data_IF_895705751055
#
_entry.id   IF_895705751055
#
_cell.length_a   1.000
_cell.length_b   1.000
_cell.length_c   1.000
_cell.angle_alpha   90.00
_cell.angle_beta   90.00
_cell.angle_gamma   90.00
#
_symmetry.space_group_name_H-M   'P 1'
#
loop_
_entity.id
_entity.type
_entity.pdbx_description
1 polymer ?
#
# COMPACT_ATOMS: atom_id res chain seq x y z
N UNK A 1 -29.40 18.18 -5.75
CA UNK A 1 -28.81 17.50 -4.48
C UNK A 1 -29.33 16.15 -3.88
N UNK A 2 -29.11 15.05 -4.15
CA UNK A 2 -30.24 13.93 -3.30
C UNK A 2 -29.44 14.47 -1.84
N UNK A 3 -30.62 14.54 -1.15
CA UNK A 3 -30.69 14.44 0.71
C UNK A 3 -29.45 14.34 1.02
N UNK A 4 -29.17 12.64 0.38
CA UNK A 4 -28.37 11.78 1.51
C UNK A 4 -26.58 12.42 0.90
N UNK A 5 -26.26 12.87 0.07
CA UNK A 5 -25.37 13.13 -0.83
C UNK A 5 -24.50 14.61 -0.02
N UNK A 6 -25.25 15.40 0.64
CA UNK A 6 -25.49 16.90 1.00
C UNK A 6 -24.47 16.73 2.26
N UNK A 7 -24.93 15.50 3.09
CA UNK A 7 -24.21 14.92 4.39
C UNK A 7 -22.80 14.86 4.04
N UNK A 8 -22.65 13.67 2.80
CA UNK A 8 -21.72 13.25 2.51
C UNK A 8 -20.23 14.65 2.49
N UNK A 9 -20.89 15.73 1.30
CA UNK A 9 -20.41 16.31 1.20
C UNK A 9 -19.50 17.56 2.70
N UNK A 10 -20.65 17.29 3.13
CA UNK A 10 -20.24 17.90 4.44
C UNK A 10 -19.66 17.64 5.18
N UNK A 11 -19.05 16.20 5.38
CA UNK A 11 -18.34 15.74 6.04
C UNK A 11 -16.89 15.59 5.68
N UNK A 12 -16.49 15.34 3.79
CA UNK A 12 -15.35 15.42 3.02
C UNK A 12 -14.91 17.20 3.26
N UNK A 13 -15.79 18.20 3.75
CA UNK A 13 -15.12 19.20 3.33
C UNK A 13 -14.79 19.86 4.82
N UNK A 14 -15.02 19.33 5.70
CA UNK A 14 -14.34 19.20 7.37
C UNK A 14 -13.67 18.19 7.61
N UNK A 15 -12.93 17.28 6.26
CA UNK A 15 -11.77 16.20 6.06
C UNK A 15 -11.91 15.29 7.10
N UNK A 16 -13.05 15.02 6.96
CA UNK A 16 -13.49 13.48 7.86
C UNK A 16 -13.75 12.79 6.06
N UNK A 17 -13.61 11.01 6.41
CA UNK A 17 -13.70 10.24 5.26
C UNK A 17 -15.31 9.92 5.65
N UNK A 18 -15.90 9.96 4.93
CA UNK A 18 -17.21 9.16 4.54
C UNK A 18 -17.32 8.53 2.86
N UNK A 19 -17.83 7.17 2.85
CA UNK A 19 -18.13 6.88 1.96
C UNK A 19 -19.71 6.37 1.65
N UNK A 20 -20.79 6.58 0.88
CA UNK A 20 -21.69 6.01 0.61
C UNK A 20 -22.36 4.49 0.06
N UNK A 21 -22.83 3.94 0.31
CA UNK A 21 -23.44 2.86 0.17
C UNK A 21 -24.84 3.43 -1.19
N UNK A 22 -24.78 2.46 -1.92
CA UNK A 22 -25.45 2.59 -3.43
C UNK A 22 -25.82 1.19 -3.67
N UNK A 23 -26.93 0.82 -4.39
CA UNK A 23 -27.08 -0.07 -4.76
C UNK A 23 -26.49 -0.66 -6.22
N UNK A 24 -26.69 -2.13 -6.19
CA UNK A 24 -26.15 -1.97 -7.45
C UNK A 24 -26.73 -1.88 -8.55
N UNK A 25 -25.99 -1.42 -9.86
CA UNK A 25 -26.75 -0.77 -11.11
C UNK A 25 -26.59 0.67 -11.01
N UNK A 26 -26.60 1.05 -9.80
CA UNK A 26 -26.09 2.63 -9.87
C UNK A 26 -24.97 3.07 -10.36
N UNK A 27 -25.35 3.90 -11.31
CA UNK A 27 -23.91 5.14 -11.87
C UNK A 27 -23.02 5.53 -11.06
N UNK A 28 -22.98 6.07 -10.06
CA UNK A 28 -22.61 6.17 -8.96
C UNK A 28 -21.65 5.37 -8.18
N UNK A 29 -20.11 5.39 -8.56
CA UNK A 29 -19.30 4.29 -8.34
C UNK A 29 -17.81 5.29 -8.37
N UNK A 30 -17.01 5.17 -7.00
CA UNK A 30 -15.79 5.71 -7.05
C UNK A 30 -15.66 7.03 -6.64
N UNK A 31 -14.58 8.10 -6.75
CA UNK A 31 -14.78 8.67 -6.23
C UNK A 31 -15.24 9.74 -7.12
N UNK A 32 -16.61 10.69 -6.92
CA UNK A 32 -17.16 11.49 -7.82
C UNK A 32 -17.24 12.71 -6.72
N UNK A 33 -16.94 14.15 -7.54
CA UNK A 33 -17.01 15.20 -7.60
C UNK A 33 -18.50 15.61 -7.29
N UNK A 34 -19.02 16.05 -5.54
CA UNK A 34 -20.27 16.34 -5.42
C UNK A 34 -20.34 17.69 -5.49
N UNK A 35 -21.22 18.16 -5.90
CA UNK A 35 -21.20 19.94 -5.84
C UNK A 35 -22.08 20.45 -4.37
N UNK A 36 -21.99 21.21 -4.34
CA UNK A 36 -23.39 21.72 -3.04
C UNK A 36 -22.97 23.66 -3.07
N UNK A 37 -23.90 24.21 -2.42
CA UNK A 37 -23.32 25.52 -1.80
C UNK A 37 -22.04 25.82 -1.22
N UNK A 38 -21.83 25.23 -0.49
CA UNK A 38 -20.59 25.80 0.62
C UNK A 38 -19.37 25.08 -0.15
N UNK A 39 -19.50 24.38 -1.27
CA UNK A 39 -18.14 24.29 -2.03
C UNK A 39 -18.28 22.46 -2.20
N UNK A 40 -17.26 21.90 -2.90
CA UNK A 40 -17.30 20.65 -3.63
C UNK A 40 -16.24 19.90 -2.84
N UNK A 41 -16.10 18.49 -3.07
CA UNK A 41 -15.37 17.92 -2.60
C UNK A 41 -15.98 15.95 -3.34
N UNK A 42 -14.54 15.31 -3.65
CA UNK A 42 -14.54 13.53 -3.28
C UNK A 42 -15.36 12.84 -2.45
N UNK A 43 -16.80 12.50 -2.76
CA UNK A 43 -17.52 11.70 -2.05
C UNK A 43 -17.15 10.13 -2.63
N UNK A 44 -16.59 9.15 -1.83
CA UNK A 44 -16.69 7.82 -2.38
C UNK A 44 -18.08 7.10 -2.57
N UNK A 45 -18.79 6.54 -3.66
CA UNK A 45 -19.58 5.90 -3.46
C UNK A 45 -19.64 4.06 -4.05
N UNK A 46 -19.90 3.56 -3.23
CA UNK A 46 -19.52 1.59 -3.34
C UNK A 46 -20.73 0.71 -3.12
N UNK A 47 -20.46 -0.36 -3.88
CA UNK A 47 -21.82 -1.06 -3.70
C UNK A 47 -21.13 -2.32 -3.48
N UNK A 48 -19.95 -2.72 -3.51
CA UNK A 48 -19.20 -3.87 -2.56
C UNK A 48 -18.31 -3.40 -2.00
N UNK A 49 -18.30 -4.38 -0.71
CA UNK A 49 -17.15 -3.75 -0.05
C UNK A 49 -15.91 -4.61 -0.12
N UNK A 50 -15.22 -5.01 -0.98
CA UNK A 50 -14.19 -5.13 -1.70
C UNK A 50 -13.36 -3.84 -2.66
N UNK A 51 -13.79 -3.04 -3.27
CA UNK A 51 -14.19 -1.58 -3.14
C UNK A 51 -13.64 -0.78 -2.35
N UNK A 52 -13.95 -0.56 -1.02
CA UNK A 52 -13.13 -0.29 0.00
C UNK A 52 -11.68 0.25 0.15
N UNK A 53 -11.22 -0.38 -0.67
CA UNK A 53 -9.79 -0.48 -0.33
C UNK A 53 -8.85 0.88 -0.63
N UNK A 54 -9.68 1.59 -1.76
CA UNK A 54 -9.41 2.69 -2.62
C UNK A 54 -9.99 3.97 -1.36
N UNK A 55 -10.96 3.65 -1.10
CA UNK A 55 -11.31 4.73 -0.18
C UNK A 55 -10.53 4.74 1.53
N UNK A 56 -10.46 3.52 1.87
CA UNK A 56 -9.45 3.54 3.02
C UNK A 56 -7.94 4.14 2.84
N UNK A 57 -7.27 3.95 1.47
CA UNK A 57 -6.31 4.45 0.91
C UNK A 57 -6.06 5.93 0.69
N UNK A 58 -7.67 6.71 0.66
CA UNK A 58 -7.93 8.04 0.08
C UNK A 58 -7.60 8.68 1.82
N UNK A 59 -7.80 7.89 2.64
CA UNK A 59 -7.86 8.60 3.96
C UNK A 59 -6.78 8.84 4.91
N UNK A 60 -5.77 8.54 4.42
CA UNK A 60 -4.64 8.96 4.55
C UNK A 60 -4.15 10.11 4.70
N UNK A 61 -4.18 11.07 3.33
CA UNK A 61 -3.82 12.16 2.69
C UNK A 61 -5.16 12.91 3.78
N UNK A 62 -6.72 12.53 3.63
CA UNK A 62 -8.14 13.49 3.65
C UNK A 62 -7.77 13.71 4.97
N UNK A 63 -7.63 12.65 5.59
CA UNK A 63 -7.36 12.85 7.37
C UNK A 63 -6.26 12.85 8.09
N UNK A 64 -5.37 12.91 7.49
CA UNK A 64 -3.69 13.02 8.00
C UNK A 64 -3.50 12.38 8.96
N UNK A 65 -4.42 11.02 8.60
CA UNK A 65 -3.85 9.83 9.54
C UNK A 65 -2.35 9.93 10.40
N UNK A 66 -2.26 9.56 11.78
CA UNK A 66 -0.86 9.76 12.26
C UNK A 66 -0.35 8.23 11.73
N UNK A 67 1.25 8.35 12.35
CA UNK A 67 1.80 7.44 12.13
C UNK A 67 1.32 5.96 12.59
N UNK A 68 0.67 6.30 13.95
CA UNK A 68 0.37 5.29 15.45
C UNK A 68 -0.67 4.73 14.40
N UNK A 69 -1.44 5.25 14.19
CA UNK A 69 -2.78 4.71 13.28
C UNK A 69 -2.37 3.97 12.02
N UNK A 70 -1.47 4.34 11.82
CA UNK A 70 -1.18 3.76 9.96
C UNK A 70 -1.43 2.75 9.40
N UNK A 71 -0.99 1.94 10.65
CA UNK A 71 -1.10 0.11 10.24
C UNK A 71 -2.34 -0.53 10.58
N UNK A 72 -3.38 0.34 11.88
CA UNK A 72 -4.75 -0.41 11.72
C UNK A 72 -5.69 -0.12 10.76
N UNK A 73 -5.45 1.30 9.82
CA UNK A 73 -5.62 1.63 8.73
C UNK A 73 -5.26 1.14 7.39
N UNK A 74 -3.80 0.42 7.51
CA UNK A 74 -3.11 -0.05 6.52
C UNK A 74 -4.24 -1.33 6.06
N UNK A 75 -4.65 -2.44 7.03
CA UNK A 75 -5.06 -3.53 7.00
C UNK A 75 -5.95 -3.65 5.81
N UNK A 76 -7.06 -2.54 6.23
CA UNK A 76 -8.27 -2.34 5.76
C UNK A 76 -7.55 -1.68 3.85
N UNK A 77 -6.77 -0.97 3.86
CA UNK A 77 -6.21 -0.83 2.94
C UNK A 77 -6.20 -1.29 1.81
N UNK A 78 -4.99 -2.38 2.39
CA UNK A 78 -4.08 -2.93 0.93
C UNK A 78 -4.15 -4.44 1.84
N UNK A 79 -5.17 -5.49 1.67
CA UNK A 79 -6.06 -6.42 1.94
C UNK A 79 -5.15 -7.68 1.71
N UNK A 80 -4.03 -7.65 0.46
CA UNK A 80 -3.71 -8.57 -0.13
C UNK A 80 -2.19 -8.47 0.36
N UNK A 81 -1.93 -7.51 1.65
CA UNK A 81 -0.62 -7.46 1.86
C UNK A 81 -0.70 -7.64 3.26
N UNK A 82 0.63 -8.32 4.10
CA UNK A 82 0.48 -8.52 5.81
C UNK A 82 1.87 -7.94 6.19
N UNK A 83 1.77 -7.16 7.18
CA UNK A 83 2.52 -6.04 7.68
C UNK A 83 3.56 -6.73 9.09
N UNK A 84 4.23 -6.84 9.07
CA UNK A 84 5.00 -7.35 10.28
C UNK A 84 4.78 -6.11 11.45
N UNK A 85 4.76 -6.37 12.44
CA UNK A 85 4.35 -5.73 13.56
C UNK A 85 5.07 -4.88 14.31
N UNK A 86 6.46 -4.81 13.80
CA UNK A 86 7.92 -4.00 14.50
C UNK A 86 7.73 -2.54 13.23
N UNK A 87 6.93 -3.24 12.09
CA UNK A 87 7.44 -2.11 11.08
C UNK A 87 6.88 -0.58 11.71
N UNK A 88 7.45 0.59 11.44
CA UNK A 88 7.65 2.13 11.87
C UNK A 88 8.48 2.62 10.81
N UNK A 89 7.58 4.14 10.90
CA UNK A 89 8.56 5.12 9.74
C UNK A 89 9.71 5.14 10.31
N UNK A 90 10.05 5.77 11.65
CA UNK A 90 11.33 5.76 12.51
C UNK A 90 12.46 4.92 11.85
N UNK A 91 12.27 4.01 11.06
CA UNK A 91 13.27 3.31 10.19
C UNK A 91 14.16 3.82 9.12
N UNK A 92 12.99 4.79 8.47
CA UNK A 92 13.41 5.28 7.02
C UNK A 92 14.08 6.51 7.60
N UNK A 93 14.62 7.29 6.61
CA UNK A 93 15.17 8.72 6.55
C UNK A 93 14.34 9.44 6.14
N UNK A 94 14.00 10.53 7.26
CA UNK A 94 12.77 11.52 6.78
C UNK A 94 11.56 11.48 7.78
N UNK A 95 10.72 12.50 7.89
CA UNK A 95 9.79 12.86 8.39
C UNK A 95 8.66 11.73 7.84
N UNK A 96 7.78 11.06 8.85
CA UNK A 96 6.64 10.79 8.73
C UNK A 96 5.90 11.05 7.34
N UNK A 97 5.62 12.63 7.46
CA UNK A 97 4.59 13.65 7.34
C UNK A 97 4.81 13.67 5.88
N UNK A 98 6.14 13.63 5.03
CA UNK A 98 6.94 13.98 3.94
C UNK A 98 6.76 12.27 3.62
N UNK A 99 7.30 10.99 3.95
CA UNK A 99 6.92 9.85 3.42
C UNK A 99 5.73 8.97 2.97
N UNK A 100 4.70 9.38 4.16
CA UNK A 100 3.39 8.78 3.98
C UNK A 100 2.70 8.29 2.70
N UNK A 101 2.60 9.68 2.28
CA UNK A 101 1.40 9.61 0.80
C UNK A 101 2.39 9.06 -0.37
N UNK A 102 3.93 8.87 -0.42
CA UNK A 102 4.84 7.71 -0.90
C UNK A 102 4.59 6.37 -0.72
N UNK A 103 4.87 5.59 0.53
CA UNK A 103 4.58 4.96 1.01
C UNK A 103 2.85 4.45 0.76
N UNK A 104 2.32 4.48 1.06
CA UNK A 104 0.89 4.62 0.62
C UNK A 104 0.74 4.21 -1.35
N UNK A 105 1.52 4.92 -1.90
CA UNK A 105 1.18 4.79 -3.57
C UNK A 105 2.39 3.43 -3.64
N UNK A 106 3.12 2.90 -3.05
CA UNK A 106 3.77 2.18 -3.08
C UNK A 106 3.40 0.92 -2.55
N UNK A 107 2.56 0.93 -1.33
CA UNK A 107 1.60 -0.34 -1.08
C UNK A 107 0.29 -0.73 -1.66
N UNK A 108 0.15 0.59 -2.22
CA UNK A 108 -1.34 0.45 -3.03
C UNK A 108 -0.90 -0.31 -4.55
N UNK A 109 0.38 0.00 -5.18
CA UNK A 109 1.01 -0.89 -6.29
C UNK A 109 1.08 -2.25 -6.13
N UNK A 110 1.39 -2.35 -5.12
CA UNK A 110 2.50 -3.73 -4.55
C UNK A 110 0.72 -4.76 -4.42
N UNK A 111 0.09 -4.35 -3.58
CA UNK A 111 -1.28 -4.97 -3.27
C UNK A 111 -2.56 -5.48 -4.24
N UNK A 112 -2.33 -4.49 -5.30
CA UNK A 112 -2.85 -4.46 -6.79
C UNK A 112 -2.60 -4.94 -7.90
N UNK A 113 -1.00 -4.98 -7.98
CA UNK A 113 -0.34 -5.36 -9.25
C UNK A 113 0.58 -6.80 -8.96
N UNK A 114 1.05 -6.34 -7.88
CA UNK A 114 2.72 -7.10 -7.85
C UNK A 114 1.97 -8.79 -7.73
N UNK A 115 1.90 -9.27 -7.43
CA UNK A 115 0.91 -10.43 -6.87
C UNK A 115 0.52 -10.89 -8.51
N UNK A 116 -0.22 -10.24 -9.38
CA UNK A 116 -1.18 -11.09 -10.77
C UNK A 116 0.51 -10.51 -11.65
N UNK A 117 1.18 -9.56 -11.61
CA UNK A 117 2.67 -9.07 -12.32
C UNK A 117 3.69 -10.55 -12.52
N UNK A 118 3.80 -10.93 -10.31
CA UNK A 118 4.53 -12.09 -10.15
C UNK A 118 4.50 -13.65 -11.38
N UNK A 119 2.91 -13.82 -11.08
CA UNK A 119 2.59 -14.94 -12.12
C UNK A 119 2.10 -15.01 -13.29
N UNK A 120 2.15 -13.66 -13.84
CA UNK A 120 2.77 -13.35 -15.24
C UNK A 120 4.18 -13.44 -16.02
N UNK A 121 4.78 -13.10 -15.53
CA UNK A 121 6.17 -12.94 -15.33
C UNK A 121 7.08 -14.11 -14.85
N UNK A 122 6.21 -14.91 -14.42
CA UNK A 122 6.71 -16.64 -13.82
C UNK A 122 7.71 -16.11 -12.70
N UNK A 123 8.16 -15.11 -11.83
CA UNK A 123 9.41 -15.05 -11.04
C UNK A 123 10.22 -14.08 -11.94
N UNK A 124 10.13 -14.17 -13.10
CA UNK A 124 11.37 -13.31 -13.82
C UNK A 124 11.95 -11.98 -13.27
N UNK A 125 13.17 -11.40 -12.69
CA UNK A 125 13.09 -10.19 -11.87
C UNK A 125 12.83 -9.33 -12.91
N UNK A 126 13.57 -9.01 -14.12
CA UNK A 126 13.79 -8.31 -14.86
C UNK A 126 12.58 -7.61 -15.48
N UNK A 127 11.25 -8.95 -15.89
CA UNK A 127 10.12 -8.59 -16.81
C UNK A 127 9.09 -8.00 -15.70
N UNK A 128 9.43 -8.24 -14.83
CA UNK A 128 8.20 -8.28 -12.60
C UNK A 128 8.60 -6.61 -13.07
N UNK A 129 9.95 -5.86 -12.79
CA UNK A 129 10.57 -4.54 -12.57
C UNK A 129 10.14 -3.79 -13.78
N UNK A 130 9.96 -4.63 -14.83
CA UNK A 130 9.61 -3.58 -16.27
C UNK A 130 7.68 -3.35 -16.22
N UNK A 131 7.16 -4.38 -15.71
CA UNK A 131 6.03 -4.51 -15.53
C UNK A 131 5.48 -3.12 -14.39
N UNK A 132 5.87 -3.04 -13.13
CA UNK A 132 5.89 -2.78 -12.17
C UNK A 132 6.18 -0.85 -12.39
N UNK A 133 7.09 -0.52 -13.19
CA UNK A 133 7.81 0.44 -13.64
C UNK A 133 6.81 1.11 -14.45
N UNK A 134 5.72 0.33 -15.34
CA UNK A 134 5.06 0.93 -16.06
C UNK A 134 3.74 1.51 -15.04
N UNK A 135 3.06 1.50 -13.56
CA UNK A 135 2.89 1.85 -12.39
C UNK A 135 3.59 2.79 -11.49
N UNK A 136 4.90 3.28 -11.84
CA UNK A 136 5.87 4.11 -11.30
C UNK A 136 6.20 3.34 -10.02
N UNK A 137 6.16 2.41 -9.71
CA UNK A 137 6.71 1.34 -8.56
C UNK A 137 8.39 0.83 -9.18
N UNK A 138 9.20 1.77 -8.67
CA UNK A 138 10.54 0.88 -8.51
C UNK A 138 11.20 0.19 -7.41
N UNK A 139 11.31 -1.38 -8.29
CA UNK A 139 11.39 -1.93 -7.58
C UNK A 139 12.46 -2.99 -8.10
N UNK A 140 13.34 -3.71 -6.92
CA UNK A 140 14.06 -5.09 -7.57
C UNK A 140 14.66 -5.77 -6.48
N UNK A 141 14.44 -7.15 -6.60
CA UNK A 141 15.00 -7.83 -5.54
C UNK A 141 16.30 -7.65 -5.20
N UNK A 142 17.04 -8.42 -3.96
CA UNK A 142 18.42 -8.24 -3.98
C UNK A 142 19.79 -8.63 -5.07
N UNK A 143 20.75 -8.36 -4.95
CA UNK A 143 21.67 -8.37 -5.83
C UNK A 143 21.77 -10.09 -6.55
N UNK A 144 22.89 -10.47 -6.99
CA UNK A 144 23.39 -11.64 -7.22
C UNK A 144 24.39 -11.87 -6.43
N UNK A 145 25.30 -10.49 -6.33
CA UNK A 145 26.01 -10.70 -4.89
C UNK A 145 25.62 -10.82 -3.42
N UNK A 146 24.84 -10.10 -3.10
CA UNK A 146 23.99 -10.14 -1.85
C UNK A 146 23.68 -11.40 -2.00
N UNK A 147 22.73 -11.68 -2.34
CA UNK A 147 21.69 -13.20 -2.63
C UNK A 147 23.22 -14.53 -2.70
N UNK A 148 24.30 -14.13 -2.71
CA UNK A 148 25.38 -15.31 -2.70
C UNK A 148 26.10 -15.37 -1.14
N UNK A 149 25.78 -14.31 -0.48
CA UNK A 149 25.82 -14.16 0.77
C UNK A 149 24.95 -14.64 1.74
N UNK A 150 24.82 -15.47 2.68
CA UNK A 150 24.01 -16.28 3.86
C UNK A 150 24.30 -14.66 4.67
N UNK A 151 24.74 -14.35 4.95
CA UNK A 151 25.34 -12.93 6.19
C UNK A 151 24.20 -11.86 5.86
N UNK A 152 24.39 -11.66 4.57
CA UNK A 152 23.41 -10.45 4.05
C UNK A 152 22.53 -10.99 4.12
N UNK A 153 21.73 -12.35 3.60
CA UNK A 153 20.44 -12.81 3.30
C UNK A 153 19.72 -12.81 4.61
N UNK A 154 20.50 -13.02 5.47
CA UNK A 154 19.85 -13.26 7.08
C UNK A 154 19.20 -11.80 7.52
N UNK A 155 19.78 -10.73 6.57
CA UNK A 155 19.25 -9.54 7.40
C UNK A 155 17.62 -8.91 6.52
N UNK A 156 17.45 -9.92 5.69
CA UNK A 156 16.37 -10.22 4.75
C UNK A 156 15.03 -11.31 5.58
N UNK A 157 15.55 -11.93 6.28
CA UNK A 157 14.95 -12.97 6.59
C UNK A 157 14.14 -12.74 8.04
N UNK A 158 12.75 -12.07 8.15
CA UNK A 158 11.80 -12.10 9.13
C UNK A 158 11.02 -13.20 9.65
N UNK A 159 11.07 -12.84 11.00
CA UNK A 159 10.22 -14.02 11.93
C UNK A 159 8.77 -13.45 11.88
N UNK A 160 7.48 -14.48 11.41
CA UNK A 160 6.33 -13.80 11.92
C UNK A 160 5.39 -15.25 11.94
N UNK A 161 4.72 -15.18 13.34
CA UNK A 161 3.64 -16.35 13.05
C UNK A 161 3.84 -17.45 13.06
N UNK A 162 5.14 -17.81 13.70
CA UNK A 162 6.41 -19.78 13.73
C UNK A 162 6.95 -19.86 11.87
N UNK A 163 7.17 -19.12 11.11
CA UNK A 163 7.27 -18.85 9.81
C UNK A 163 8.53 -17.78 9.39
N UNK A 164 9.56 -18.12 8.73
CA UNK A 164 10.42 -17.15 8.28
C UNK A 164 10.17 -16.97 7.04
N UNK A 165 9.86 -15.10 6.40
CA UNK A 165 9.59 -15.06 5.37
C UNK A 165 10.69 -14.50 4.71
N UNK A 166 11.11 -14.55 3.66
CA UNK A 166 12.83 -13.70 2.76
C UNK A 166 11.97 -12.67 2.01
N UNK A 167 12.34 -11.29 2.91
CA UNK A 167 11.91 -10.13 2.11
C UNK A 167 12.74 -9.70 1.64
N UNK A 168 13.53 -9.90 0.67
CA UNK A 168 14.47 -10.15 -0.72
C UNK A 168 13.87 -9.53 -1.87
N UNK A 169 12.47 -8.89 -1.95
CA UNK A 169 12.20 -7.88 -2.72
C UNK A 169 11.81 -6.31 -2.16
N UNK A 170 12.54 -5.41 -2.89
CA UNK A 170 12.47 -4.03 -2.08
C UNK A 170 11.95 -3.06 -3.13
N UNK A 171 10.99 -2.04 -2.70
CA UNK A 171 10.73 -0.72 -3.13
C UNK A 171 11.10 0.17 -2.79
N UNK A 172 11.52 0.71 -3.72
CA UNK A 172 12.09 2.23 -3.53
C UNK A 172 11.60 3.68 -3.65
N UNK A 173 11.22 4.40 -2.46
CA UNK A 173 10.69 5.64 -1.86
C UNK A 173 11.57 6.61 -2.77
N UNK A 174 12.68 6.57 -2.67
CA UNK A 174 13.84 7.02 -3.40
C UNK A 174 15.01 6.47 -3.95
N UNK A 175 15.48 7.03 -5.13
CA UNK A 175 16.70 6.15 -5.60
C UNK A 175 17.87 5.47 -4.97
N UNK A 176 18.55 5.84 -3.61
CA UNK A 176 20.09 5.61 -2.64
C UNK A 176 19.11 5.56 -1.33
N UNK A 177 17.82 5.70 -1.06
CA UNK A 177 17.32 5.76 0.33
C UNK A 177 15.73 5.05 0.49
N UNK A 178 15.77 4.34 1.69
CA UNK A 178 14.39 4.41 2.15
C UNK A 178 13.48 3.13 1.20
N UNK A 179 13.73 2.26 1.84
CA UNK A 179 13.51 0.48 1.15
C UNK A 179 12.15 -0.06 1.81
N UNK A 180 11.29 -0.39 1.13
CA UNK A 180 10.03 -1.36 1.76
C UNK A 180 10.44 -2.91 1.39
N UNK A 181 10.95 -3.59 1.92
CA UNK A 181 11.62 -5.18 1.56
C UNK A 181 10.36 -6.05 2.08
N UNK A 182 9.90 -6.94 1.32
CA UNK A 182 8.79 -7.52 1.53
C UNK A 182 9.03 -9.17 0.47
N UNK A 183 8.29 -9.72 0.72
CA UNK A 183 8.55 -11.46 0.47
C UNK A 183 7.63 -11.55 -0.98
N UNK A 184 7.92 -12.54 -2.20
CA UNK A 184 7.00 -13.07 -2.63
C UNK A 184 5.96 -13.41 -2.36
N UNK A 185 4.75 -13.83 -2.76
CA UNK A 185 3.47 -14.16 -2.77
C UNK A 185 3.75 -15.49 -1.83
N UNK A 186 2.95 -15.29 -0.82
CA UNK A 186 3.25 -16.86 0.00
C UNK A 186 1.99 -17.81 -0.18
N UNK A 187 1.99 -19.27 -0.38
CA UNK A 187 1.04 -20.08 0.64
C UNK A 187 0.85 -19.77 1.82
N UNK A 188 1.63 -19.59 2.64
CA UNK A 188 1.63 -20.01 4.19
C UNK A 188 0.68 -18.64 4.59
N UNK A 189 0.52 -17.35 3.41
CA UNK A 189 -0.31 -16.02 3.60
C UNK A 189 -1.23 -16.32 2.61
N UNK A 190 -1.99 -17.73 2.33
CA UNK A 190 -2.62 -17.31 1.43
C UNK A 190 -2.32 -16.78 -0.35
N UNK A 191 -1.70 -16.16 -0.69
CA UNK A 191 -0.85 -16.14 -1.51
C UNK A 191 -0.49 -14.67 -1.52
N UNK A 192 -0.66 -13.66 0.02
CA UNK A 192 -0.68 -12.77 0.06
C UNK A 192 1.13 -12.27 0.18
N UNK A 193 1.73 -11.20 0.22
CA UNK A 193 2.93 -10.49 0.15
C UNK A 193 3.41 -10.48 1.51
N UNK A 194 4.21 -10.66 1.77
CA UNK A 194 4.83 -9.80 3.38
C UNK A 194 5.65 -8.76 3.19
N UNK A 195 5.30 -8.28 4.43
CA UNK A 195 6.08 -6.39 4.63
C UNK A 195 6.75 -7.04 5.38
N UNK A 196 7.81 -6.69 5.43
CA UNK A 196 8.77 -7.32 6.88
C UNK A 196 9.84 -6.52 7.11
N UNK A 197 10.34 -5.11 6.43
CA UNK A 197 11.25 -4.15 6.81
C UNK A 197 11.17 -2.73 6.10
N UNK A 198 10.88 -1.87 6.81
CA UNK A 198 11.31 -0.45 6.55
C UNK A 198 12.91 -0.35 7.11
N UNK A 199 13.22 0.57 6.07
CA UNK A 199 14.81 0.50 6.64
C UNK A 199 15.34 1.47 5.59
N UNK A 200 16.39 2.64 5.72
CA UNK A 200 16.45 3.93 4.55
C UNK A 200 17.61 2.52 4.28
N UNK A 201 18.45 1.85 4.59
CA UNK A 201 19.13 0.83 3.82
C UNK A 201 19.64 -0.54 4.34
N UNK A 202 19.93 -1.51 4.02
CA UNK A 202 20.45 -2.80 4.50
C UNK A 202 21.91 -2.63 4.13
N UNK A 203 22.67 -3.68 4.86
CA UNK A 203 24.07 -3.85 4.59
C UNK A 203 24.01 -4.65 3.12
N UNK A 204 24.95 -4.50 1.93
CA UNK A 204 25.00 -5.12 0.10
C UNK A 204 26.22 -5.92 0.06
#
# INVERSE_FOLDING_TARGET
MTLSAAYALLMVLERYGVACVVFPGSTRRGHLVVRGQHGEGDVFFFHDPAELSEFWRRLFALENVPEFSFFDLAEYAFPNLVFHSSLSFGRFDGAYADLRDRVVSILAGLNDRFIDEYRRCKGMPGEIQAAMGRYHIDLSPESPNTRGSRQLMRLRDVFHDGHTFRCEWHAKLERHRNRIHFSEPSEILAGKIFIGIFVAHLDT
#
